data_IF_212698406852
#
_entry.id   IF_212698406852
#
_cell.length_a   1.000
_cell.length_b   1.000
_cell.length_c   1.000
_cell.angle_alpha   90.00
_cell.angle_beta   90.00
_cell.angle_gamma   90.00
#
_symmetry.space_group_name_H-M   'P 1'
#
loop_
_entity.id
_entity.type
_entity.pdbx_description
1 polymer ?
#
# COMPACT_ATOMS: atom_id res chain seq x y z
N UNK A 1 -0.47 -10.97 -11.52
CA UNK A 1 -0.29 -9.64 -11.41
C UNK A 1 -1.22 -8.99 -11.15
N UNK A 2 -1.05 -8.59 -9.34
CA UNK A 2 -2.13 -7.55 -8.75
C UNK A 2 -2.34 -6.28 -9.92
N UNK A 3 -3.16 -5.72 -10.07
CA UNK A 3 -3.25 -3.99 -10.29
C UNK A 3 -3.10 -3.33 -10.34
N UNK A 4 -2.45 -2.35 -10.06
CA UNK A 4 -2.13 -1.23 -9.28
C UNK A 4 -3.06 0.04 -9.62
N UNK A 5 -3.77 0.37 -8.93
CA UNK A 5 -4.64 1.95 -9.33
C UNK A 5 -3.91 3.13 -8.53
N UNK A 6 -3.03 3.90 -9.00
CA UNK A 6 -1.94 5.09 -8.76
C UNK A 6 -2.94 6.14 -8.18
N UNK A 7 -2.41 6.62 -6.73
CA UNK A 7 -3.57 7.47 -5.91
C UNK A 7 -1.70 8.06 -5.66
N UNK A 8 -2.37 9.37 -4.69
CA UNK A 8 -1.41 10.05 -3.94
C UNK A 8 -0.60 9.11 -2.93
N UNK A 9 -1.26 7.79 -2.30
CA UNK A 9 -0.84 6.96 -1.03
C UNK A 9 -0.67 7.88 -0.05
N UNK A 10 -0.75 9.26 -0.08
CA UNK A 10 -0.71 10.27 1.60
C UNK A 10 -1.75 10.13 2.51
N UNK A 11 -2.83 9.75 2.38
CA UNK A 11 -3.92 9.15 3.44
C UNK A 11 -4.55 8.32 2.87
N UNK A 12 -5.52 7.65 4.21
CA UNK A 12 -6.54 6.46 3.55
C UNK A 12 -7.62 6.64 2.49
N UNK A 13 -7.83 8.32 2.59
CA UNK A 13 -8.73 8.42 1.21
C UNK A 13 -7.70 8.38 -0.42
N UNK A 14 -6.33 8.55 -0.26
CA UNK A 14 -5.84 8.62 -1.34
C UNK A 14 -4.84 8.01 -1.49
N UNK A 15 -5.41 6.64 -1.13
CA UNK A 15 -4.66 5.41 -0.87
C UNK A 15 -4.37 4.75 -2.33
N UNK A 16 -3.13 3.76 -2.30
CA UNK A 16 -2.92 3.19 -3.94
C UNK A 16 -3.94 2.00 -3.66
N UNK A 17 -4.51 1.61 -4.46
CA UNK A 17 -5.34 0.09 -4.38
C UNK A 17 -4.79 -0.78 -5.19
N UNK A 18 -4.51 -1.49 -4.47
CA UNK A 18 -4.03 -2.85 -4.68
C UNK A 18 -5.31 -4.20 -5.26
N UNK A 19 -5.46 -4.43 -6.63
CA UNK A 19 -6.78 -5.24 -7.11
C UNK A 19 -6.14 -6.57 -8.28
N UNK A 20 -6.88 -7.41 -7.85
CA UNK A 20 -6.84 -8.73 -8.90
C UNK A 20 -5.48 -9.49 -7.81
N UNK A 21 -4.81 -9.03 -7.00
CA UNK A 21 -4.25 -9.83 -6.42
C UNK A 21 -4.25 -11.81 -6.56
N UNK A 22 -3.52 -12.23 -6.99
CA UNK A 22 -3.45 -13.64 -6.83
C UNK A 22 -3.10 -14.44 -5.68
N UNK A 23 -2.42 -13.99 -4.76
CA UNK A 23 -1.92 -13.90 -3.47
C UNK A 23 -1.63 -12.94 -2.81
N UNK A 24 -1.34 -13.27 -1.05
CA UNK A 24 -0.82 -11.93 -0.56
C UNK A 24 0.70 -11.84 -0.94
N UNK A 25 1.68 -12.85 -1.57
CA UNK A 25 2.66 -12.06 -2.03
C UNK A 25 2.80 -11.45 -3.90
N UNK A 26 1.62 -11.41 -4.73
CA UNK A 26 1.19 -10.97 -5.86
C UNK A 26 1.19 -9.39 -5.26
N UNK A 27 0.27 -9.47 -4.16
CA UNK A 27 0.03 -8.24 -3.87
C UNK A 27 0.94 -7.30 -3.16
N UNK A 28 2.10 -8.16 -2.37
CA UNK A 28 3.28 -7.34 -1.88
C UNK A 28 4.01 -7.10 -2.84
N UNK A 29 4.36 -7.43 -3.85
CA UNK A 29 5.12 -7.43 -5.13
C UNK A 29 4.81 -6.04 -5.84
N UNK A 30 3.09 -5.97 -5.66
CA UNK A 30 2.59 -5.06 -6.36
C UNK A 30 2.95 -3.42 -5.82
N UNK A 31 2.92 -3.45 -3.94
CA UNK A 31 3.04 -2.74 -3.02
C UNK A 31 4.72 -1.35 -3.39
N UNK A 32 5.81 -2.78 -3.90
CA UNK A 32 7.06 -2.75 -3.84
C UNK A 32 7.31 -2.05 -5.17
N UNK A 33 6.47 -2.76 -6.28
CA UNK A 33 6.76 -2.01 -7.60
C UNK A 33 6.08 -0.69 -7.64
N UNK A 34 4.77 -0.04 -6.91
CA UNK A 34 4.97 1.25 -6.94
C UNK A 34 5.88 2.03 -6.52
N UNK A 35 6.38 1.75 -5.14
CA UNK A 35 7.35 2.17 -4.38
C UNK A 35 8.47 2.78 -5.25
N UNK A 36 8.98 1.49 -6.09
CA UNK A 36 10.47 1.19 -7.05
C UNK A 36 9.92 2.52 -8.40
N UNK A 37 8.63 2.31 -9.28
CA UNK A 37 8.27 3.32 -9.74
C UNK A 37 8.11 4.59 -9.71
N UNK A 38 8.39 5.19 -8.00
CA UNK A 38 7.71 6.02 -7.78
C UNK A 38 9.11 7.33 -7.39
N UNK A 39 9.72 6.10 -6.86
CA UNK A 39 11.68 6.22 -5.50
C UNK A 39 12.30 5.90 -6.13
N UNK A 40 11.73 4.72 -7.05
CA UNK A 40 13.77 3.88 -7.71
C UNK A 40 13.78 2.66 -6.73
N UNK A 41 14.73 2.15 -7.10
CA UNK A 41 15.06 0.79 -7.07
C UNK A 41 15.16 0.99 -4.89
N UNK A 42 14.60 -0.22 -4.35
CA UNK A 42 14.89 -0.14 -2.78
C UNK A 42 16.03 -0.36 -2.67
N UNK A 43 17.03 0.10 -0.88
CA UNK A 43 17.93 0.10 -0.56
C UNK A 43 19.21 0.95 -1.65
N UNK A 44 18.31 2.03 -2.32
CA UNK A 44 19.43 2.83 -3.26
C UNK A 44 18.56 4.35 -2.80
N UNK A 45 17.60 4.50 -3.02
CA UNK A 45 16.19 5.44 -3.32
C UNK A 45 15.35 5.30 -2.17
N UNK A 46 15.34 4.16 -1.55
CA UNK A 46 14.29 4.18 -0.32
C UNK A 46 14.38 2.81 0.22
N UNK A 47 14.41 2.98 1.52
CA UNK A 47 14.34 1.69 2.67
C UNK A 47 12.61 1.84 2.86
N UNK A 48 12.61 0.95 3.56
CA UNK A 48 11.16 0.41 4.46
C UNK A 48 11.98 0.40 5.69
N UNK A 49 11.03 1.30 6.61
CA UNK A 49 11.10 1.43 7.97
C UNK A 49 10.32 0.63 9.01
N UNK A 50 8.98 0.84 8.60
CA UNK A 50 8.00 0.17 9.28
C UNK A 50 6.76 -0.03 8.21
N UNK A 51 5.81 -0.95 8.47
CA UNK A 51 4.57 -1.24 8.02
C UNK A 51 4.02 -2.07 9.01
N UNK A 52 2.82 -1.27 8.88
CA UNK A 52 1.35 -1.71 9.70
C UNK A 52 0.26 -2.27 8.81
N UNK A 53 -0.85 -3.21 9.41
CA UNK A 53 -1.97 -3.43 9.02
C UNK A 53 -2.56 -2.19 9.92
N UNK A 54 -3.47 -1.51 9.07
CA UNK A 54 -4.84 -0.87 9.14
C UNK A 54 -6.09 -1.66 8.75
N UNK A 55 -6.65 -2.53 9.87
CA UNK A 55 -8.26 -2.06 9.96
C UNK A 55 -9.16 -0.87 10.50
N UNK A 56 -9.89 -0.41 8.88
CA UNK A 56 -10.37 0.69 9.15
C UNK A 56 -12.18 0.38 9.30
N UNK A 57 -12.70 0.33 10.00
CA UNK A 57 -13.93 0.04 10.09
C UNK A 57 -14.79 0.70 9.00
N UNK A 58 -15.73 0.02 8.40
CA UNK A 58 -17.00 1.01 7.53
C UNK A 58 -17.19 2.21 7.81
N UNK A 59 -17.18 3.05 7.02
CA UNK A 59 -17.84 4.74 7.41
C UNK A 59 -19.68 4.36 8.21
N UNK A 60 -20.02 4.96 9.11
CA UNK A 60 -21.20 5.00 8.97
C UNK A 60 -22.49 5.27 7.99
N UNK A 61 -22.94 4.22 7.87
CA UNK A 61 -23.76 4.09 6.58
C UNK A 61 -23.86 2.98 5.65
N UNK A 62 -23.02 2.24 5.84
CA UNK A 62 -22.81 0.71 5.30
C UNK A 62 -21.36 0.31 4.68
N UNK A 63 -20.87 -0.71 4.01
CA UNK A 63 -19.54 -0.71 3.55
C UNK A 63 -19.13 -1.90 3.80
N UNK A 64 -17.79 -2.27 3.54
CA UNK A 64 -16.83 -3.64 3.82
C UNK A 64 -16.17 -2.82 4.62
N UNK A 65 -15.61 -3.68 5.80
CA UNK A 65 -13.99 -3.07 6.25
C UNK A 65 -12.87 -2.90 5.31
N UNK A 66 -12.23 -1.74 5.42
CA UNK A 66 -11.30 -1.41 4.29
C UNK A 66 -9.84 -1.90 5.07
N UNK A 67 -9.15 -2.85 4.61
CA UNK A 67 -7.62 -3.15 5.32
C UNK A 67 -6.42 -2.09 4.32
N UNK A 68 -5.88 -1.52 5.23
CA UNK A 68 -4.66 -0.40 4.15
C UNK A 68 -3.45 -0.95 4.46
N UNK A 69 -2.18 -1.17 4.23
CA UNK A 69 -1.26 -1.03 4.71
C UNK A 69 -0.34 0.27 4.69
N UNK A 70 -0.22 0.46 5.71
CA UNK A 70 1.09 1.78 5.58
C UNK A 70 2.04 1.62 6.00
N UNK A 71 3.19 1.77 4.54
CA UNK A 71 3.85 1.64 5.05
C UNK A 71 5.09 3.15 5.19
N UNK A 72 6.20 3.13 6.06
CA UNK A 72 6.85 4.47 6.82
C UNK A 72 8.56 3.96 6.10
N UNK A 73 8.70 4.69 4.74
CA UNK A 73 9.80 5.05 4.16
C UNK A 73 10.98 5.70 4.67
N UNK A 74 12.19 5.23 4.53
CA UNK A 74 13.03 6.19 4.24
C UNK A 74 14.08 6.83 3.14
N UNK A 75 13.85 8.11 2.62
CA UNK A 75 14.17 8.23 1.29
C UNK A 75 16.12 8.73 1.49
N UNK A 76 16.56 8.64 0.19
CA UNK A 76 18.14 8.58 0.09
C UNK A 76 18.59 10.09 0.44
N UNK A 77 17.42 10.93 0.92
CA UNK A 77 17.98 12.07 1.20
C UNK A 77 17.99 12.20 3.00
N UNK A 78 17.35 11.15 3.36
CA UNK A 78 16.82 10.96 5.03
C UNK A 78 15.28 11.82 5.10
N UNK A 79 14.73 12.17 4.31
CA UNK A 79 12.98 12.30 4.07
C UNK A 79 12.49 11.10 4.61
N UNK A 80 11.37 11.06 5.81
CA UNK A 80 10.43 10.06 5.76
C UNK A 80 9.11 10.30 5.06
N UNK A 81 9.13 9.30 4.43
CA UNK A 81 7.45 9.43 3.60
C UNK A 81 6.29 8.06 4.15
N UNK A 82 5.51 8.17 4.17
CA UNK A 82 4.32 7.42 4.59
C UNK A 82 2.96 7.54 3.43
N UNK A 83 3.63 6.26 2.91
CA UNK A 83 2.07 5.52 2.10
C UNK A 83 1.66 4.44 2.28
N UNK A 84 -0.07 4.82 2.43
CA UNK A 84 -1.13 3.87 2.36
C UNK A 84 -1.46 3.16 1.21
N UNK A 85 -1.96 2.03 1.24
CA UNK A 85 -2.37 1.16 -0.15
C UNK A 85 -3.43 0.15 0.39
N UNK A 86 -4.45 0.51 0.02
CA UNK A 86 -5.99 -0.49 0.21
C UNK A 86 -5.68 -1.39 -0.66
N UNK A 87 -5.81 -2.55 0.31
CA UNK A 87 -5.40 -4.30 0.28
C UNK A 87 -6.54 -5.18 0.79
N UNK A 88 -7.59 -4.25 0.18
CA UNK A 88 -9.29 -4.69 0.60
C UNK A 88 -9.10 -6.28 0.23
N UNK A 89 -8.89 -6.06 -1.29
CA UNK A 89 -8.89 -7.18 -2.17
C UNK A 89 -7.95 -8.77 -1.74
N UNK A 90 -6.96 -8.42 -0.79
CA UNK A 90 -6.21 -9.17 0.15
C UNK A 90 -7.10 -10.47 0.46
N UNK A 91 -8.43 -9.37 1.13
CA UNK A 91 -9.33 -10.43 2.33
C UNK A 91 -10.54 -10.72 1.70
N UNK A 92 -10.64 -10.52 0.57
CA UNK A 92 -11.70 -10.94 -0.29
C UNK A 92 -11.42 -12.85 -1.28
N UNK A 93 -10.57 -12.85 -1.26
CA UNK A 93 -9.49 -14.34 -1.71
C UNK A 93 -10.33 -15.90 -0.96
N UNK A 94 -10.81 -15.69 -0.38
CA UNK A 94 -12.03 -16.80 0.14
C UNK A 94 -13.02 -17.57 -0.44
#
# INVERSE_FOLDING_TARGET
MARIIPNSGRSVEEAVVIEDAADHLDGIAAEYRYLEERYGKEGVAWKLKFQFLLDVPPEEGGGSARFFDKLIIELADGSVETVYFNIGSFFDMA
#
